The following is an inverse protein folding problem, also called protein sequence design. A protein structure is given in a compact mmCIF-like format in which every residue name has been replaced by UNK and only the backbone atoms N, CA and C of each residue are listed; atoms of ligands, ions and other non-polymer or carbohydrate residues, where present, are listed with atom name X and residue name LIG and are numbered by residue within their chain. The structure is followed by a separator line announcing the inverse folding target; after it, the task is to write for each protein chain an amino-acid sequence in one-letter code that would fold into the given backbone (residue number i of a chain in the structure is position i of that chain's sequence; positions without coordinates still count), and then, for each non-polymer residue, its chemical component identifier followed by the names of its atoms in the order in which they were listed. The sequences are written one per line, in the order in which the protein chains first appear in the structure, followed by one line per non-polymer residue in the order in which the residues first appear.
data_IF_953422515356
#
_entry.id   IF_953422515356
#
_cell.length_a   1.000
_cell.length_b   1.000
_cell.length_c   1.000
_cell.angle_alpha   90.00
_cell.angle_beta   90.00
_cell.angle_gamma   90.00
#
_symmetry.space_group_name_H-M   'P 1'
#
loop_
_entity.id
_entity.type
_entity.pdbx_description
1 polymer ?
#
# COMPACT_ATOMS: atom_id res chain seq x y z
N UNK A 1 1.78 20.40 7.02
CA UNK A 1 1.33 18.75 6.74
C UNK A 1 1.70 18.14 7.90
N UNK A 2 0.59 17.67 8.24
CA UNK A 2 0.98 16.65 9.53
C UNK A 2 1.51 15.43 9.13
N UNK A 3 2.55 14.68 9.88
CA UNK A 3 2.44 13.26 9.95
C UNK A 3 1.61 12.49 10.51
N UNK A 4 0.82 13.00 11.47
CA UNK A 4 -0.46 12.17 11.80
C UNK A 4 -1.21 11.31 10.84
N UNK A 5 -1.72 11.74 10.04
CA UNK A 5 -2.15 10.82 8.69
C UNK A 5 -1.23 9.60 8.56
N UNK A 6 -0.19 9.53 8.73
CA UNK A 6 0.76 8.40 8.11
C UNK A 6 0.49 7.08 9.37
N UNK A 7 -0.26 7.77 10.52
CA UNK A 7 -0.15 6.86 11.38
C UNK A 7 -1.64 5.63 11.72
N UNK A 8 -2.29 6.50 10.52
CA UNK A 8 -3.85 5.61 9.97
C UNK A 8 -3.88 5.72 8.58
N UNK A 9 -3.02 5.42 7.76
CA UNK A 9 -3.16 5.72 6.71
C UNK A 9 -4.32 5.01 5.57
N UNK A 10 -5.13 3.55 6.23
CA UNK A 10 -5.89 3.08 5.54
C UNK A 10 -7.29 3.78 6.44
N UNK A 11 -6.92 4.43 7.55
CA UNK A 11 -8.26 5.47 8.08
C UNK A 11 -8.41 6.34 6.95
N UNK A 12 -7.23 7.48 6.94
CA UNK A 12 -7.74 8.44 5.93
C UNK A 12 -7.63 8.56 5.03
N UNK A 13 -7.57 6.71 4.08
CA UNK A 13 -7.51 6.81 2.59
C UNK A 13 -9.29 6.47 2.25
N UNK A 14 -9.35 5.64 3.20
CA UNK A 14 -11.22 4.94 3.18
C UNK A 14 -12.21 6.12 3.77
N UNK A 15 -11.17 6.87 4.26
CA UNK A 15 -12.50 8.50 4.95
C UNK A 15 -12.31 9.35 4.03
N UNK A 16 -11.57 9.69 3.68
CA UNK A 16 -11.33 10.85 2.22
C UNK A 16 -10.75 10.11 0.81
N UNK A 17 -9.82 9.96 0.22
CA UNK A 17 -9.67 10.03 -1.85
C UNK A 17 -9.81 8.86 -2.04
N UNK A 18 -10.31 7.52 -1.08
CA UNK A 18 -10.88 6.11 -1.60
C UNK A 18 -11.79 5.84 -0.85
N UNK A 19 -12.40 7.06 -0.51
CA UNK A 19 -14.42 6.70 0.14
C UNK A 19 -14.78 5.89 -1.00
N UNK A 20 -14.79 6.09 -2.31
CA UNK A 20 -15.91 5.08 -3.35
C UNK A 20 -15.29 3.68 -3.49
N UNK A 21 -14.26 3.09 -3.03
CA UNK A 21 -13.68 2.16 -3.06
C UNK A 21 -13.73 1.13 -1.89
N UNK A 22 -14.32 1.71 -1.11
CA UNK A 22 -14.44 1.55 0.52
C UNK A 22 -16.33 0.73 0.66
N UNK A 23 -16.15 -0.57 1.02
CA UNK A 23 -17.32 -0.81 1.65
C UNK A 23 -17.24 -0.40 3.30
N UNK A 24 -18.47 0.03 4.24
CA UNK A 24 -18.38 0.50 5.39
C UNK A 24 -19.62 0.58 6.27
N UNK A 25 -19.68 0.25 7.20
CA UNK A 25 -20.92 0.65 8.02
C UNK A 25 -20.11 1.47 9.52
N UNK A 26 -20.95 2.22 10.18
CA UNK A 26 -20.49 3.29 10.67
C UNK A 26 -19.51 4.05 10.86
N UNK A 27 -18.64 3.83 11.55
CA UNK A 27 -17.32 4.58 11.60
C UNK A 27 -16.04 3.09 10.55
N UNK A 28 -16.72 2.27 10.68
CA UNK A 28 -15.42 1.27 10.06
C UNK A 28 -15.50 1.52 8.26
N UNK A 29 -14.71 0.47 8.00
CA UNK A 29 -14.38 0.48 6.80
C UNK A 29 -13.22 -0.35 6.22
N UNK A 30 -13.49 -0.64 5.07
CA UNK A 30 -12.59 -1.73 4.49
C UNK A 30 -12.41 -1.69 2.95
N UNK A 31 -11.33 -1.80 2.47
CA UNK A 31 -11.38 -2.05 1.01
C UNK A 31 -12.43 -3.41 0.14
N UNK A 32 -12.89 -3.29 -0.87
CA UNK A 32 -13.72 -4.73 -1.47
C UNK A 32 -12.39 -5.59 -2.05
N UNK A 33 -12.69 -6.72 -1.00
CA UNK A 33 -11.65 -7.89 -1.59
C UNK A 33 -11.24 -8.15 -2.69
N UNK A 34 -11.76 -8.00 -3.78
CA UNK A 34 -11.24 -7.96 -5.14
C UNK A 34 -9.88 -6.51 -5.41
N UNK A 35 -9.47 -5.26 -4.37
CA UNK A 35 -8.62 -4.37 -4.34
C UNK A 35 -8.21 -4.61 -3.26
N UNK A 36 -8.27 -4.93 -2.13
CA UNK A 36 -7.30 -4.73 -1.16
C UNK A 36 -7.83 -5.39 0.19
N UNK A 37 -7.04 -6.03 1.11
CA UNK A 37 -7.34 -6.53 2.38
C UNK A 37 -7.58 -5.40 3.60
N UNK A 38 -6.93 -4.39 3.24
CA UNK A 38 -6.91 -3.30 4.31
C UNK A 38 -8.31 -3.09 4.77
N UNK A 39 -8.52 -2.96 6.37
CA UNK A 39 -9.60 -2.55 7.36
C UNK A 39 -9.03 -0.76 7.78
N UNK A 40 -9.96 -0.28 8.17
CA UNK A 40 -9.60 1.16 9.21
C UNK A 40 -10.72 1.05 9.87
N UNK A 41 -10.23 1.43 11.02
CA UNK A 41 -11.25 2.39 12.21
C UNK A 41 -10.64 3.63 12.59
N UNK A 42 -11.78 4.58 12.93
CA UNK A 42 -10.97 5.78 13.46
C UNK A 42 -10.16 5.56 14.79
N UNK A 43 -8.89 6.22 14.68
CA UNK A 43 -8.04 7.12 15.95
C UNK A 43 -8.87 6.61 17.01
N UNK A 44 -8.45 5.75 17.98
CA UNK A 44 -8.72 5.49 19.32
C UNK A 44 -10.54 4.72 19.21
N UNK A 45 -10.50 4.07 18.21
CA UNK A 45 -11.96 3.09 18.26
C UNK A 45 -11.79 2.30 19.22
N UNK A 46 -13.54 2.51 19.96
CA UNK A 46 -14.01 1.64 20.72
C UNK A 46 -14.78 0.56 20.30
N UNK A 47 -15.58 0.00 21.57
CA UNK A 47 -16.02 -1.42 20.95
C UNK A 47 -16.98 -1.38 19.80
N UNK A 48 -17.62 -0.28 19.78
CA UNK A 48 -18.87 0.05 18.88
C UNK A 48 -17.82 -0.08 17.39
N UNK A 49 -16.82 0.31 16.91
CA UNK A 49 -16.21 0.80 15.81
C UNK A 49 -15.87 -0.54 15.22
N UNK A 50 -15.53 -1.96 16.33
CA UNK A 50 -15.14 -3.05 16.02
C UNK A 50 -16.70 -3.82 15.40
N UNK A 51 -17.51 -3.21 16.46
CA UNK A 51 -18.66 -4.02 16.13
C UNK A 51 -19.02 -3.90 14.90
N UNK A 52 -19.16 -2.68 14.35
CA UNK A 52 -19.42 -2.16 12.57
C UNK A 52 -18.43 -2.86 12.11
N UNK A 53 -17.14 -3.29 11.90
CA UNK A 53 -16.25 -3.59 11.25
C UNK A 53 -16.57 -4.80 11.32
N UNK A 54 -17.14 -5.49 12.10
CA UNK A 54 -17.31 -7.33 12.19
C UNK A 54 -18.73 -7.55 11.01
N UNK A 55 -19.59 -6.50 10.70
CA UNK A 55 -20.57 -6.26 10.23
C UNK A 55 -20.27 -6.60 8.50
N UNK A 56 -19.26 -5.68 8.40
CA UNK A 56 -18.43 -5.58 7.27
C UNK A 56 -17.15 -6.24 6.68
N UNK A 57 -16.25 -6.80 7.85
CA UNK A 57 -14.99 -8.07 7.62
C UNK A 57 -16.58 -9.66 7.23
N UNK A 58 -17.03 -9.62 7.81
CA UNK A 58 -17.51 -11.18 7.93
C UNK A 58 -16.79 -12.23 8.39
N UNK A 59 -16.66 -13.44 7.51
CA UNK A 59 -16.24 -14.16 8.25
C UNK A 59 -14.36 -14.13 7.53
N UNK A 60 -13.57 -12.89 6.49
CA UNK A 60 -12.83 -12.40 6.04
C UNK A 60 -11.84 -12.33 7.02
N UNK A 61 -10.51 -12.33 6.79
CA UNK A 61 -9.22 -11.98 7.19
C UNK A 61 -9.36 -10.37 6.73
N UNK A 62 -8.66 -9.67 7.66
CA UNK A 62 -9.01 -8.28 7.49
C UNK A 62 -7.06 -7.50 7.95
N UNK A 63 -6.77 -6.23 7.25
CA UNK A 63 -5.17 -5.61 7.34
C UNK A 63 -5.72 -4.35 8.34
N UNK A 64 -4.90 -4.27 8.95
CA UNK A 64 -4.57 -2.88 9.62
C UNK A 64 -3.11 -2.76 9.51
N UNK A 65 -2.45 -1.42 9.24
CA UNK A 65 -1.74 -0.52 8.62
C UNK A 65 -1.31 0.38 9.50
N UNK A 66 -0.13 0.86 10.02
CA UNK A 66 -0.24 1.72 11.30
C UNK A 66 0.15 2.15 12.24
N UNK A 67 -0.16 2.41 13.20
CA UNK A 67 -0.14 2.46 14.46
C UNK A 67 -1.24 1.36 14.81
N UNK A 68 -0.89 0.01 15.89
CA UNK A 68 -1.61 -0.69 16.03
C UNK A 68 -2.76 -0.56 16.75
N UNK A 69 -3.65 -1.26 16.51
CA UNK A 69 -4.79 -1.32 17.51
C UNK A 69 -4.93 -2.28 18.47
N UNK A 70 -5.59 -2.29 19.59
CA UNK A 70 -5.82 -3.19 20.68
C UNK A 70 -7.30 -3.84 19.89
N UNK A 71 -7.01 -5.16 19.92
CA UNK A 71 -7.65 -5.90 19.65
C UNK A 71 -8.68 -7.02 20.52
N UNK A 72 -9.74 -6.15 20.57
CA UNK A 72 -10.82 -6.72 21.61
C UNK A 72 -11.58 -8.30 21.31
N UNK A 73 -11.63 -8.61 22.46
CA UNK A 73 -12.76 -10.22 22.76
C UNK A 73 -13.70 -10.18 21.26
N UNK A 74 -14.31 -11.43 20.87
CA UNK A 74 -14.76 -11.30 19.60
C UNK A 74 -13.84 -11.22 18.23
N UNK A 75 -12.44 -11.66 18.16
CA UNK A 75 -11.77 -10.83 17.21
C UNK A 75 -10.21 -11.73 17.80
N UNK A 76 -10.06 -12.59 16.64
CA UNK A 76 -8.90 -13.63 16.68
C UNK A 76 -7.43 -12.38 15.97
N UNK A 77 -6.55 -12.17 16.71
CA UNK A 77 -5.22 -11.43 16.14
C UNK A 77 -4.33 -12.67 16.22
N UNK A 78 -4.58 -13.12 13.97
CA UNK A 78 -3.82 -14.03 13.39
C UNK A 78 -2.15 -13.51 13.44
N UNK A 79 -1.66 -12.37 13.14
CA UNK A 79 -0.92 -11.85 13.46
C UNK A 79 -0.04 -10.54 13.61
N UNK A 80 0.91 -10.55 14.07
CA UNK A 80 1.44 -8.81 13.94
C UNK A 80 2.69 -8.67 14.13
N UNK A 81 2.96 -7.55 12.66
CA UNK A 81 4.97 -7.41 12.97
C UNK A 81 5.15 -6.22 12.54
N UNK A 82 6.06 -6.07 13.07
CA UNK A 82 6.72 -4.39 12.34
C UNK A 82 6.74 -4.27 10.86
N UNK A 83 6.57 -3.14 10.61
CA UNK A 83 6.75 -2.48 9.04
C UNK A 83 7.60 -1.27 9.17
N UNK A 84 8.55 -1.05 8.48
CA UNK A 84 9.33 0.17 8.54
C UNK A 84 8.29 1.04 7.37
N UNK A 85 8.26 2.64 7.96
CA UNK A 85 7.48 3.19 7.41
C UNK A 85 8.40 4.31 6.88
N UNK A 86 8.58 4.98 5.51
CA UNK A 86 9.92 5.65 4.96
C UNK A 86 9.39 6.73 4.06
N UNK A 87 9.35 7.87 4.44
CA UNK A 87 9.61 9.42 3.47
C UNK A 87 9.85 9.06 2.47
N UNK A 88 9.64 9.64 1.13
CA UNK A 88 10.45 10.68 0.52
C UNK A 88 11.02 11.90 0.89
N UNK A 89 12.77 12.05 0.10
CA UNK A 89 12.74 13.36 0.13
C UNK A 89 12.02 14.40 -0.88
N UNK A 90 11.99 15.85 -0.27
CA UNK A 90 11.10 16.79 -0.90
C UNK A 90 11.66 16.66 -2.21
N UNK A 91 11.04 16.77 -3.59
CA UNK A 91 10.99 16.72 -4.92
C UNK A 91 11.76 15.47 -5.73
N UNK A 92 11.89 14.70 -4.45
CA UNK A 92 11.84 13.25 -5.29
C UNK A 92 11.45 13.00 -6.11
N UNK A 93 11.87 11.65 -7.15
CA UNK A 93 10.72 11.55 -8.54
C UNK A 93 11.43 12.36 -9.47
N UNK A 94 11.08 11.56 -11.22
CA UNK A 94 11.35 12.44 -12.38
C UNK A 94 10.55 11.15 -13.49
N UNK A 95 10.47 11.76 -14.72
CA UNK A 95 9.85 11.00 -15.01
C UNK A 95 10.85 10.12 -16.12
N UNK A 96 10.65 8.80 -16.75
CA UNK A 96 11.74 7.83 -17.62
C UNK A 96 11.01 7.51 -18.62
N UNK A 97 11.78 7.68 -19.98
CA UNK A 97 11.11 7.24 -21.46
C UNK A 97 11.15 5.83 -21.69
N UNK A 98 11.35 4.83 -20.60
CA UNK A 98 11.49 3.27 -20.96
C UNK A 98 10.30 2.81 -20.17
N UNK A 99 9.16 3.34 -19.17
CA UNK A 99 8.25 3.62 -18.01
C UNK A 99 7.26 4.06 -18.38
N UNK A 100 6.30 2.76 -18.81
CA UNK A 100 4.73 3.18 -19.47
C UNK A 100 3.94 3.03 -18.56
N UNK A 101 3.02 3.63 -18.53
CA UNK A 101 1.34 3.80 -17.43
C UNK A 101 0.89 2.67 -18.09
N UNK A 102 0.59 2.21 -16.93
CA UNK A 102 -0.14 0.70 -16.86
C UNK A 102 -2.19 1.39 -16.75
N UNK A 103 -3.08 0.73 -17.15
CA UNK A 103 -4.06 0.49 -17.11
C UNK A 103 -5.02 -0.49 -17.19
N UNK A 104 -6.38 -0.79 -16.53
CA UNK A 104 -7.26 -1.74 -16.43
C UNK A 104 -7.23 -2.74 -17.82
N UNK A 105 -6.63 -2.38 -18.68
CA UNK A 105 -6.19 -3.33 -19.72
C UNK A 105 -5.03 -4.75 -19.54
N UNK A 106 -3.93 -3.62 -18.96
CA UNK A 106 -2.99 -4.60 -18.16
C UNK A 106 -3.23 -5.15 -16.61
N UNK A 107 -4.22 -4.87 -15.73
CA UNK A 107 -4.56 -5.68 -14.64
C UNK A 107 -4.62 -7.18 -14.46
N UNK A 108 -4.79 -8.39 -15.04
CA UNK A 108 -4.58 -9.38 -15.83
C UNK A 108 -2.66 -9.95 -15.44
N UNK A 109 -2.28 -8.94 -16.74
CA UNK A 109 -0.35 -9.02 -16.59
C UNK A 109 0.26 -8.52 -15.16
N UNK A 110 -0.55 -7.30 -14.81
CA UNK A 110 0.19 -7.12 -13.32
C UNK A 110 -0.31 -7.71 -12.37
N UNK A 111 -1.38 -8.65 -12.24
CA UNK A 111 -1.45 -10.20 -11.27
C UNK A 111 -0.59 -11.05 -11.24
N UNK A 112 -0.34 -11.55 -12.89
CA UNK A 112 1.07 -12.06 -12.79
C UNK A 112 1.70 -12.02 -12.95
N UNK A 113 2.32 -10.92 -12.55
CA UNK A 113 3.70 -10.12 -12.10
C UNK A 113 3.85 -10.24 -11.01
N UNK A 114 2.74 -10.03 -10.36
CA UNK A 114 2.88 -9.51 -8.87
C UNK A 114 2.56 -11.28 -8.16
N UNK A 115 1.91 -11.85 -8.46
CA UNK A 115 2.02 -13.46 -8.25
C UNK A 115 3.65 -14.07 -8.35
N UNK A 116 3.76 -14.19 -9.50
CA UNK A 116 5.45 -14.77 -10.36
C UNK A 116 6.33 -14.03 -9.03
N UNK A 117 6.26 -12.50 -8.74
CA UNK A 117 7.35 -12.07 -7.71
C UNK A 117 7.10 -11.98 -6.06
N UNK A 118 6.01 -11.94 -5.65
CA UNK A 118 5.73 -11.87 -4.20
C UNK A 118 5.58 -10.38 -3.75
N UNK A 119 5.64 -9.20 -4.25
CA UNK A 119 5.42 -7.65 -4.17
C UNK A 119 5.43 -7.65 -2.62
N UNK A 120 4.19 -8.37 -2.41
CA UNK A 120 2.61 -8.07 -0.66
C UNK A 120 1.74 -8.73 -2.00
N UNK A 121 0.68 -8.02 -0.98
CA UNK A 121 -0.91 -8.72 -1.00
C UNK A 121 -1.38 -7.95 -2.46
N UNK A 122 -1.51 -8.68 -3.74
CA UNK A 122 -2.02 -7.74 -5.20
C UNK A 122 -3.21 -8.82 -5.74
N UNK A 123 -4.20 -8.10 -6.29
CA UNK A 123 -5.51 -8.45 -6.56
C UNK A 123 -6.26 -7.78 -7.76
N UNK A 124 -6.87 -8.49 -8.38
CA UNK A 124 -7.71 -8.75 -9.28
C UNK A 124 -7.89 -6.70 -10.01
N UNK A 125 -8.74 -6.49 -8.83
CA UNK A 125 -8.42 -4.87 -9.27
C UNK A 125 -7.72 -3.93 -8.03
N UNK A 126 -6.50 -4.56 -7.50
CA UNK A 126 -5.50 -3.66 -7.06
C UNK A 126 -4.98 -2.55 -7.61
N UNK A 127 -4.95 -2.04 -8.82
CA UNK A 127 -4.86 -1.27 -10.10
C UNK A 127 -5.78 -0.35 -9.68
N UNK A 128 -7.14 -0.33 -8.84
CA UNK A 128 -7.40 1.11 -8.70
C UNK A 128 -7.45 1.43 -7.87
N UNK A 129 -6.39 1.45 -6.30
CA UNK A 129 -5.84 2.28 -5.51
C UNK A 129 -5.10 3.51 -6.54
N UNK A 130 -5.08 3.53 -7.53
CA UNK A 130 -4.40 4.97 -8.06
C UNK A 130 -3.34 4.49 -9.59
N UNK A 131 -2.40 5.15 -9.64
CA UNK A 131 -1.51 5.16 -10.85
C UNK A 131 -0.11 3.71 -10.61
N UNK A 132 -0.28 3.06 -11.80
CA UNK A 132 0.47 2.30 -12.24
C UNK A 132 1.58 2.58 -13.20
N UNK A 133 2.90 2.32 -13.15
CA UNK A 133 4.06 2.28 -14.10
C UNK A 133 4.30 0.86 -14.52
N UNK A 134 5.00 0.66 -15.55
CA UNK A 134 5.53 -0.92 -15.84
C UNK A 134 7.07 -0.35 -16.45
N UNK A 135 8.03 -1.63 -16.54
CA UNK A 135 8.73 -1.60 -18.29
C UNK A 135 8.10 -3.49 -18.84
N UNK A 136 8.50 -3.22 -20.03
CA UNK A 136 8.32 -3.99 -20.92
C UNK A 136 9.41 -4.55 -21.29
N UNK A 137 9.63 -5.40 -21.78
CA UNK A 137 10.77 -6.37 -22.53
C UNK A 137 10.07 -6.81 -23.73
N UNK A 138 10.32 -7.17 -24.81
CA UNK A 138 9.50 -8.07 -25.69
C UNK A 138 7.84 -8.09 -25.85
N UNK A 139 7.57 -6.75 -25.47
CA UNK A 139 6.21 -6.62 -25.38
C UNK A 139 6.05 -7.20 -23.83
N UNK A 140 6.22 -8.27 -23.12
CA UNK A 140 5.99 -8.38 -21.92
C UNK A 140 6.05 -7.55 -20.96
N UNK A 141 5.23 -7.60 -19.65
CA UNK A 141 5.77 -6.73 -18.28
C UNK A 141 6.40 -7.31 -17.58
N UNK A 142 7.70 -7.23 -17.76
CA UNK A 142 8.73 -7.47 -16.64
C UNK A 142 9.21 -6.85 -15.48
N UNK A 143 8.94 -5.39 -14.89
CA UNK A 143 9.15 -5.21 -13.91
C UNK A 143 7.37 -4.13 -13.64
N UNK A 144 7.02 -3.53 -12.76
CA UNK A 144 6.06 -2.34 -12.05
C UNK A 144 6.34 -1.91 -10.70
N UNK A 145 5.27 -0.74 -10.57
CA UNK A 145 5.11 -0.50 -9.34
C UNK A 145 3.61 0.38 -9.42
N UNK A 146 3.37 0.88 -8.57
CA UNK A 146 2.30 1.52 -8.23
C UNK A 146 1.83 2.63 -6.98
N UNK A 147 0.70 3.06 -6.78
CA UNK A 147 0.30 3.70 -5.85
C UNK A 147 -0.53 2.89 -4.94
N UNK A 148 -1.14 2.93 -3.66
CA UNK A 148 -1.66 2.10 -2.84
C UNK A 148 -2.46 3.53 -1.79
N UNK A 149 -2.53 3.12 -0.92
CA UNK A 149 -2.97 4.22 0.27
C UNK A 149 -2.79 5.10 -0.20
N UNK A 150 -3.45 6.18 -0.04
CA UNK A 150 -3.80 7.47 -0.52
C UNK A 150 -4.64 8.45 0.58
N UNK A 151 -3.76 9.43 1.15
CA UNK A 151 -4.92 10.55 2.09
C UNK A 151 -4.67 11.63 1.18
N UNK A 152 -4.95 12.66 2.07
CA UNK A 152 -5.03 14.26 1.77
C UNK A 152 -3.65 14.82 1.27
N UNK A 153 -2.62 14.09 1.85
CA UNK A 153 -1.28 14.79 2.08
C UNK A 153 -0.25 13.96 1.01
N UNK A 154 -0.97 12.41 1.43
CA UNK A 154 0.65 11.49 1.50
C UNK A 154 -0.14 10.42 0.18
N UNK A 155 0.28 9.74 -0.54
CA UNK A 155 0.20 8.69 -1.51
C UNK A 155 1.47 7.95 -1.41
N UNK A 156 1.36 6.25 -1.09
CA UNK A 156 1.89 5.19 -0.84
C UNK A 156 2.82 4.43 -2.47
N UNK A 157 3.92 4.58 -2.35
CA UNK A 157 4.81 3.94 -3.56
C UNK A 157 4.43 2.15 -3.03
N UNK A 158 3.93 1.11 -3.68
CA UNK A 158 3.52 0.39 -3.47
C UNK A 158 4.10 -0.64 -4.73
N UNK A 159 3.82 -2.29 -4.62
CA UNK A 159 3.81 -3.06 -5.76
C UNK A 159 5.08 -3.38 -6.48
N UNK A 160 6.35 -2.61 -6.05
CA UNK A 160 7.45 -2.72 -6.38
C UNK A 160 7.61 -3.72 -6.86
N UNK A 161 8.09 -4.18 -8.24
CA UNK A 161 8.73 -6.10 -8.44
C UNK A 161 8.95 -6.26 -9.63
N UNK A 162 10.10 -6.71 -9.78
CA UNK A 162 10.70 -7.17 -11.09
C UNK A 162 11.06 -9.15 -10.93
N UNK A 163 10.40 -8.96 -12.30
CA UNK A 163 11.21 -10.58 -12.57
C UNK A 163 12.48 -11.06 -12.03
N UNK A 164 12.59 -12.14 -11.95
CA UNK A 164 13.94 -12.49 -11.44
C UNK A 164 15.67 -12.61 -12.39
N UNK A 165 15.18 -13.12 -13.68
CA UNK A 165 15.68 -12.73 -14.76
C UNK A 165 15.99 -11.31 -15.39
N UNK A 166 15.29 -10.18 -14.70
CA UNK A 166 15.06 -8.53 -15.28
C UNK A 166 15.84 -7.56 -13.83
N UNK A 167 16.11 -8.34 -12.81
CA UNK A 167 17.12 -7.76 -11.95
C UNK A 167 18.38 -7.12 -12.13
N UNK A 168 18.60 -6.42 -10.90
CA UNK A 168 20.20 -5.34 -11.79
C UNK A 168 20.22 -4.51 -12.31
N UNK A 169 19.45 -4.20 -13.20
CA UNK A 169 19.08 -3.26 -14.19
C UNK A 169 18.33 -2.13 -13.94
N UNK A 170 18.25 -1.84 -12.49
CA UNK A 170 18.20 -0.17 -12.15
C UNK A 170 16.73 -0.43 -12.41
N UNK A 171 15.44 -1.18 -12.84
CA UNK A 171 14.50 -0.60 -12.86
C UNK A 171 13.41 -0.36 -11.57
N UNK A 172 13.61 -0.78 -10.98
CA UNK A 172 13.20 -0.68 -9.65
C UNK A 172 13.13 0.74 -9.13
N UNK A 173 14.21 1.66 -9.14
CA UNK A 173 14.30 2.67 -8.96
C UNK A 173 13.81 3.63 -10.03
N UNK A 174 13.99 3.19 -11.58
CA UNK A 174 13.31 3.79 -12.77
C UNK A 174 11.35 4.38 -11.83
N UNK A 175 11.04 2.67 -11.76
CA UNK A 175 9.94 2.68 -11.60
C UNK A 175 9.39 3.67 -10.13
N UNK A 176 10.08 3.85 -8.98
CA UNK A 176 9.87 4.29 -8.53
C UNK A 176 9.99 6.04 -7.94
N UNK A 177 10.91 6.16 -8.67
CA UNK A 177 11.21 8.04 -9.06
C UNK A 177 10.27 8.12 -10.55
N UNK A 178 9.29 7.59 -11.17
CA UNK A 178 8.44 7.76 -11.63
C UNK A 178 6.62 7.78 -11.05
N UNK A 179 6.54 6.49 -10.39
CA UNK A 179 5.61 6.81 -9.55
C UNK A 179 5.73 8.11 -8.44
N UNK A 180 6.96 8.50 -7.53
CA UNK A 180 7.00 9.74 -6.73
C UNK A 180 6.66 10.84 -7.36
N UNK A 181 7.29 11.20 -8.89
CA UNK A 181 6.69 12.27 -9.55
C UNK A 181 5.16 12.39 -10.02
N UNK A 182 4.70 11.56 -10.68
CA UNK A 182 3.21 11.20 -10.53
C UNK A 182 2.09 11.76 -9.25
N UNK A 183 2.88 11.00 -7.82
CA UNK A 183 2.23 11.42 -6.73
C UNK A 183 2.04 13.44 -6.34
N UNK A 184 3.53 13.79 -6.65
CA UNK A 184 4.03 15.07 -6.58
C UNK A 184 2.90 16.27 -7.71
N UNK A 185 3.07 15.95 -8.47
CA UNK A 185 2.08 16.17 -9.87
C UNK A 185 0.59 16.21 -8.93
N UNK A 186 0.67 15.58 -8.91
CA UNK A 186 -0.97 15.26 -7.73
C UNK A 186 -1.07 16.23 -6.49
N UNK A 187 -0.01 17.13 -6.28
CA UNK A 187 0.31 17.94 -4.94
C UNK A 187 0.40 16.71 -3.22
N UNK A 188 0.92 15.85 -3.89
CA UNK A 188 0.46 14.99 -2.26
C UNK A 188 2.27 14.55 -2.27
N UNK A 189 2.74 13.95 -1.20
CA UNK A 189 4.25 13.23 -0.72
C UNK A 189 4.01 12.15 -0.41
N UNK A 190 5.64 11.62 -1.40
CA UNK A 190 5.49 10.05 -1.39
C UNK A 190 5.91 9.19 -0.15
N UNK A 191 5.69 8.49 -0.19
CA UNK A 191 5.53 7.45 1.33
C UNK A 191 5.98 6.04 0.70
N UNK A 192 6.01 4.88 1.76
CA UNK A 192 5.97 3.79 1.63
C UNK A 192 6.34 2.98 2.63
N UNK A 193 6.07 1.47 2.49
CA UNK A 193 6.31 0.62 3.91
C UNK A 193 6.95 -0.74 3.47
N UNK A 194 7.91 -0.94 4.16
CA UNK A 194 8.71 -2.08 3.97
C UNK A 194 8.81 -3.06 5.14
N UNK A 195 8.74 -4.45 5.09
CA UNK A 195 8.82 -5.51 5.84
C UNK A 195 10.08 -5.29 6.56
N UNK A 196 10.45 -5.72 7.91
CA UNK A 196 11.71 -5.05 8.50
C UNK A 196 13.05 -6.13 8.42
N UNK A 197 12.23 -7.22 7.62
CA UNK A 197 13.54 -8.30 7.09
C UNK A 197 13.90 -7.99 5.90
N UNK A 198 13.03 -7.07 4.78
CA UNK A 198 13.35 -6.84 3.73
C UNK A 198 14.20 -6.26 3.58
N UNK A 199 15.79 -6.31 4.11
CA UNK A 199 16.82 -5.44 4.09
C UNK A 199 17.39 -4.85 2.45
N UNK A 200 16.96 -5.76 0.95
CA UNK A 200 17.44 -5.34 0.07
C UNK A 200 16.62 -4.41 -0.32
N UNK A 201 14.90 -4.17 -0.03
CA UNK A 201 14.60 -2.74 -0.30
C UNK A 201 14.62 -1.88 0.50
N UNK A 202 15.08 -2.26 1.92
CA UNK A 202 15.30 -0.93 3.05
C UNK A 202 16.68 -0.20 2.11
N UNK A 203 18.02 -1.10 1.87
CA UNK A 203 18.89 -0.39 1.69
C UNK A 203 19.04 0.76 -0.23
N UNK A 204 18.05 -0.19 -0.58
CA UNK A 204 17.78 0.55 -1.80
C UNK A 204 16.45 2.03 -1.77
N UNK A 205 15.93 1.74 -0.48
CA UNK A 205 15.09 3.43 -0.34
C UNK A 205 16.12 3.93 -0.07
N UNK A 206 17.02 3.65 1.01
CA UNK A 206 17.92 4.57 1.95
C UNK A 206 18.69 5.31 0.91
N UNK A 207 19.62 4.42 -0.10
CA UNK A 207 20.33 5.12 -1.14
C UNK A 207 19.51 5.81 -2.29
N UNK A 208 18.18 5.90 -1.95
CA UNK A 208 17.05 6.93 -2.96
C UNK A 208 16.72 7.98 -2.22
N UNK A 209 17.45 7.77 -0.77
CA UNK A 209 17.38 9.16 0.26
C UNK A 209 16.23 9.43 0.78
N UNK A 210 15.42 8.06 0.93
CA UNK A 210 14.18 7.38 1.90
C UNK A 210 14.25 8.19 3.07
N UNK A 211 13.57 8.79 3.95
CA UNK A 211 13.94 9.12 5.78
C UNK A 211 13.22 7.92 6.18
N UNK A 212 13.60 7.17 7.26
CA UNK A 212 12.70 6.11 8.12
C UNK A 212 11.72 7.05 9.21
N UNK A 213 10.86 6.81 9.38
CA UNK A 213 10.14 7.53 10.10
C UNK A 213 10.25 6.54 11.72
N UNK A 214 10.84 7.11 12.86
CA UNK A 214 11.06 6.32 13.69
C UNK A 214 8.97 6.60 14.96
N UNK A 215 8.75 5.39 14.51
CA UNK A 215 7.02 5.45 14.76
C UNK A 215 6.63 3.56 15.29
N UNK A 216 5.82 3.14 16.13
CA UNK A 216 5.35 1.76 16.21
C UNK A 216 4.79 0.95 15.24
N UNK A 217 4.96 1.45 13.89
CA UNK A 217 4.06 0.97 12.88
C UNK A 217 4.39 -0.61 12.40
N UNK A 218 2.83 -1.22 12.60
CA UNK A 218 2.90 -2.49 12.25
C UNK A 218 2.00 -3.05 11.31
N UNK A 219 1.68 -4.15 10.50
CA UNK A 219 1.01 -4.99 10.24
C UNK A 219 -0.30 -5.70 11.18
N UNK A 220 -1.41 -5.44 11.50
CA UNK A 220 -2.22 -6.62 11.99
C UNK A 220 -2.77 -7.37 10.93
N UNK A 221 -2.97 -8.60 11.41
CA UNK A 221 -4.22 -9.65 10.58
C UNK A 221 -5.02 -9.72 11.42
N UNK A 222 -5.97 -9.50 11.62
CA UNK A 222 -7.24 -10.21 12.30
C UNK A 222 -8.15 -10.71 11.45
N UNK A 223 -9.53 -11.28 12.40
CA UNK A 223 -10.68 -11.92 11.97
C UNK A 223 -11.49 -12.23 12.88
N UNK A 224 -12.90 -12.02 12.65
CA UNK A 224 -13.90 -11.97 13.60
C UNK A 224 -13.92 -13.49 14.73
N UNK A 225 -13.71 -13.63 15.57
CA UNK A 225 -13.50 -15.00 16.39
C UNK A 225 -14.73 -15.86 15.77
N UNK A 226 -14.57 -17.18 15.84
CA UNK A 226 -15.32 -18.43 15.21
C UNK A 226 -16.75 -18.92 16.56
#
# INVERSE_FOLDING_TARGET
MSLSELDHPAWHALSGAHRPLAIRHGAAARYRPSIGAFAALPPGAGSRDWADLATIAGADEVVFLGLPHEVPDGWDELARFEAVQMIAPLGFGRPHDDVVRLTADDSAEMLELATATRPGPFFAESHLFGAYYGVRDGGRLVAMAGERLTTDAWTEISAVCTRDDHRGRGLATRLIETVADGIREAGRRPFLHTGIGNVTAQRLYAHLGFERRTTANAVQRVRVAR
#
